data_IF_130652988358
#
_entry.id   IF_130652988358
#
_cell.length_a   1.000
_cell.length_b   1.000
_cell.length_c   1.000
_cell.angle_alpha   90.00
_cell.angle_beta   90.00
_cell.angle_gamma   90.00
#
_symmetry.space_group_name_H-M   'P 1'
#
loop_
_entity.id
_entity.type
_entity.pdbx_description
1 polymer ?
#
# COMPACT_ATOMS: atom_id res chain seq x y z
N UNK A 1 8.93 11.89 6.45
CA UNK A 1 9.48 11.85 7.80
C UNK A 1 9.59 9.97 8.29
N UNK A 2 8.55 9.56 8.19
CA UNK A 2 8.13 7.72 8.42
C UNK A 2 9.59 6.91 7.64
N UNK A 3 10.01 7.18 6.82
CA UNK A 3 10.81 6.95 5.92
C UNK A 3 12.81 6.63 6.77
N UNK A 4 12.81 7.87 7.11
CA UNK A 4 13.85 8.37 7.85
C UNK A 4 13.87 7.76 9.32
N UNK A 5 12.71 7.79 10.10
CA UNK A 5 13.47 6.80 11.20
C UNK A 5 12.92 5.75 11.02
N UNK A 6 12.26 4.66 9.74
CA UNK A 6 12.83 3.62 9.09
C UNK A 6 13.75 3.20 8.97
N UNK A 7 14.62 4.08 8.33
CA UNK A 7 15.94 3.54 7.82
C UNK A 7 16.55 3.77 8.67
N UNK A 8 16.74 4.78 10.11
CA UNK A 8 17.11 4.50 11.41
C UNK A 8 17.30 3.47 12.24
N UNK A 9 16.31 2.68 12.25
CA UNK A 9 16.05 1.53 12.78
C UNK A 9 16.41 -0.15 12.55
N UNK A 10 15.94 0.39 10.57
CA UNK A 10 16.00 -0.85 10.17
C UNK A 10 17.20 -0.96 9.49
N UNK A 11 18.21 0.03 9.55
CA UNK A 11 19.34 -0.35 8.76
C UNK A 11 20.77 -0.36 9.85
N UNK A 12 21.01 -0.70 11.06
CA UNK A 12 21.94 -1.23 12.09
C UNK A 12 20.80 -2.64 12.09
N UNK A 13 19.98 -2.66 12.13
CA UNK A 13 19.65 -4.33 12.65
C UNK A 13 19.58 -4.89 11.26
N UNK A 14 19.55 -4.74 9.47
CA UNK A 14 20.06 -5.27 9.07
C UNK A 14 21.65 -5.15 8.19
N UNK A 15 22.24 -4.19 8.80
CA UNK A 15 24.13 -4.43 9.00
C UNK A 15 24.56 -5.62 9.43
N UNK A 16 23.68 -5.69 11.21
CA UNK A 16 24.16 -6.63 12.11
C UNK A 16 23.85 -8.05 11.53
N UNK A 17 22.66 -8.20 10.67
CA UNK A 17 22.62 -9.54 10.09
C UNK A 17 22.72 -9.99 9.11
N UNK A 18 23.44 -8.82 8.27
CA UNK A 18 23.59 -9.28 6.76
C UNK A 18 25.11 -8.74 6.82
N UNK A 19 26.06 -8.13 7.08
CA UNK A 19 27.30 -8.19 7.30
C UNK A 19 27.99 -9.20 6.14
N UNK A 20 28.54 -10.35 6.01
CA UNK A 20 28.70 -10.61 4.90
C UNK A 20 28.34 -10.96 3.11
N UNK A 21 26.81 -10.36 3.22
CA UNK A 21 26.00 -10.50 2.03
C UNK A 21 26.05 -9.17 1.75
N UNK A 22 26.15 -8.35 2.35
CA UNK A 22 25.41 -6.81 2.26
C UNK A 22 27.21 -6.15 0.89
N UNK A 23 28.04 -6.78 1.14
CA UNK A 23 29.47 -6.31 0.64
C UNK A 23 29.46 -7.05 -0.42
N UNK A 24 28.87 -7.90 -0.90
CA UNK A 24 28.52 -8.68 -2.21
C UNK A 24 28.16 -7.63 -3.19
N UNK A 25 29.02 -6.75 -3.92
CA UNK A 25 28.35 -6.27 -5.26
C UNK A 25 27.33 -6.26 -6.45
N UNK A 26 27.10 -7.89 -6.53
CA UNK A 26 26.10 -8.31 -7.01
C UNK A 26 24.94 -8.10 -6.13
N UNK A 27 24.44 -8.00 -5.02
CA UNK A 27 22.91 -7.64 -4.82
C UNK A 27 22.93 -6.20 -4.58
N UNK A 28 23.86 -5.26 -4.43
CA UNK A 28 23.18 -4.00 -4.41
C UNK A 28 22.40 -3.60 -5.09
N UNK A 29 22.80 -4.23 -6.73
CA UNK A 29 21.64 -3.52 -7.87
C UNK A 29 20.41 -4.21 -7.92
N UNK A 30 20.49 -5.85 -6.98
CA UNK A 30 19.11 -6.40 -7.28
C UNK A 30 18.30 -5.54 -5.73
N UNK A 31 19.02 -5.32 -4.86
CA UNK A 31 18.34 -4.42 -3.59
C UNK A 31 17.67 -3.19 -3.87
N UNK A 32 18.51 -2.28 -5.00
CA UNK A 32 18.03 -1.25 -5.28
C UNK A 32 17.18 -1.44 -6.73
N UNK A 33 17.17 -2.24 -6.99
CA UNK A 33 16.02 -2.51 -8.39
C UNK A 33 14.52 -3.21 -7.59
N UNK A 34 14.57 -3.73 -6.30
CA UNK A 34 13.52 -4.58 -5.41
C UNK A 34 12.95 -2.89 -4.64
N UNK A 35 14.24 -2.11 -4.06
CA UNK A 35 13.51 -1.05 -3.25
C UNK A 35 12.61 0.44 -4.67
N UNK A 36 13.46 0.43 -5.76
CA UNK A 36 12.78 1.42 -6.67
C UNK A 36 11.34 0.57 -7.38
N UNK A 37 11.02 -0.73 -7.06
CA UNK A 37 10.38 -0.89 -7.81
C UNK A 37 8.96 -1.52 -6.84
N UNK A 38 9.18 -1.39 -5.65
CA UNK A 38 8.41 -1.77 -4.70
C UNK A 38 7.84 -0.84 -3.96
N UNK A 39 8.64 0.61 -3.94
CA UNK A 39 8.37 1.78 -3.14
C UNK A 39 8.56 2.80 -4.07
N UNK A 40 9.30 3.23 -4.82
CA UNK A 40 9.51 4.38 -5.27
C UNK A 40 8.52 4.50 -7.12
N UNK A 41 8.71 3.49 -7.86
CA UNK A 41 7.25 3.36 -8.72
C UNK A 41 5.68 3.22 -8.17
N UNK A 42 5.49 2.49 -7.31
CA UNK A 42 4.27 2.76 -6.85
C UNK A 42 3.85 3.85 -6.20
N UNK A 43 4.60 4.75 -5.28
CA UNK A 43 4.19 5.75 -5.01
C UNK A 43 4.29 7.05 -5.91
N UNK A 44 5.43 6.97 -7.22
CA UNK A 44 5.04 7.93 -7.72
C UNK A 44 3.78 8.38 -9.10
N UNK A 45 3.34 6.66 -9.22
CA UNK A 45 2.27 6.34 -9.58
C UNK A 45 0.89 6.65 -8.79
N UNK A 46 1.20 6.54 -7.25
CA UNK A 46 0.22 7.32 -6.92
C UNK A 46 -0.19 8.50 -6.87
N UNK A 47 0.92 9.55 -6.51
CA UNK A 47 1.23 10.89 -6.54
C UNK A 47 0.88 11.32 -8.09
N UNK A 48 0.90 10.84 -9.10
CA UNK A 48 0.35 10.86 -10.40
C UNK A 48 -1.12 10.67 -10.63
N UNK A 49 -1.96 9.57 -9.98
CA UNK A 49 -2.96 9.32 -9.91
C UNK A 49 -3.99 10.45 -9.14
N UNK A 50 -3.19 10.85 -7.79
CA UNK A 50 -4.09 11.56 -7.31
C UNK A 50 -3.87 13.17 -8.00
N UNK A 51 -3.08 13.57 -9.18
CA UNK A 51 -2.92 14.36 -9.99
C UNK A 51 -4.06 14.51 -11.44
N UNK A 52 -4.21 13.43 -11.61
CA UNK A 52 -5.35 13.19 -12.65
C UNK A 52 -6.44 12.32 -12.49
N UNK A 53 -6.79 12.34 -11.12
CA UNK A 53 -8.46 11.39 -11.01
C UNK A 53 -9.10 12.35 -9.95
N UNK A 54 -10.61 11.91 -9.90
CA UNK A 54 -11.16 12.97 -9.13
C UNK A 54 -11.17 11.96 -8.06
N UNK A 55 -11.03 12.62 -6.97
CA UNK A 55 -10.79 12.21 -5.17
C UNK A 55 -11.56 11.01 -5.25
N UNK A 56 -12.60 11.15 -5.82
CA UNK A 56 -13.98 9.95 -5.63
C UNK A 56 -13.19 8.63 -6.09
N UNK A 57 -12.87 8.20 -7.29
CA UNK A 57 -12.29 7.07 -8.42
C UNK A 57 -10.74 6.61 -7.47
N UNK A 58 -10.07 7.31 -7.17
CA UNK A 58 -8.33 7.36 -5.92
C UNK A 58 -9.23 6.37 -4.71
N UNK A 59 -10.07 6.93 -3.82
CA UNK A 59 -10.51 6.48 -3.04
C UNK A 59 -10.94 5.08 -3.80
N UNK A 60 -11.86 4.68 -4.26
CA UNK A 60 -12.41 3.60 -4.61
C UNK A 60 -10.59 2.74 -5.11
N UNK A 61 -10.18 3.23 -5.51
CA UNK A 61 -8.82 2.23 -6.12
C UNK A 61 -7.74 1.65 -4.89
N UNK A 62 -7.77 2.86 -4.19
CA UNK A 62 -6.96 2.79 -3.01
C UNK A 62 -8.01 2.00 -2.14
N UNK A 63 -8.97 1.50 -2.07
CA UNK A 63 -9.95 0.70 -0.45
C UNK A 63 -9.99 -0.60 -1.57
N UNK A 64 -9.38 -1.34 -2.80
CA UNK A 64 -8.74 -2.30 -3.36
C UNK A 64 -7.40 -2.75 -3.12
N UNK A 65 -6.86 -1.82 -2.53
CA UNK A 65 -5.04 -2.54 -2.52
C UNK A 65 -4.88 -3.48 -1.62
N UNK A 66 -5.73 -3.36 -0.45
CA UNK A 66 -6.01 -4.68 0.24
C UNK A 66 -6.41 -6.12 -0.67
N UNK A 67 -7.27 -5.89 -1.08
CA UNK A 67 -7.64 -7.14 -1.79
C UNK A 67 -6.78 -7.84 -2.78
N UNK A 68 -6.19 -6.72 -3.38
CA UNK A 68 -4.79 -6.81 -4.53
C UNK A 68 -3.91 -7.28 -4.07
N UNK A 69 -3.25 -6.89 -2.72
CA UNK A 69 -2.28 -7.37 -1.93
C UNK A 69 -2.82 -8.70 -1.49
N UNK A 70 -4.03 -9.08 -0.79
CA UNK A 70 -3.98 -10.42 -0.48
C UNK A 70 -4.37 -11.15 -1.52
N UNK A 71 -4.96 -10.80 -2.74
CA UNK A 71 -4.36 -11.73 -3.95
C UNK A 71 -3.20 -12.40 -4.48
N UNK A 72 -2.53 -11.11 -4.92
CA UNK A 72 -0.74 -11.10 -4.54
C UNK A 72 -0.28 -12.16 -4.10
N UNK A 73 -0.17 -11.73 -2.63
CA UNK A 73 0.01 -12.83 -1.43
C UNK A 73 -0.65 -14.75 -1.81
N UNK A 74 -1.56 -14.90 -1.95
CA UNK A 74 -2.29 -15.90 -2.27
C UNK A 74 -1.33 -16.37 -3.86
N UNK A 75 -0.92 -15.99 -4.30
CA UNK A 75 -0.67 -16.15 -5.96
C UNK A 75 1.07 -16.11 -5.95
N UNK A 76 1.74 -15.68 -5.29
CA UNK A 76 3.22 -15.96 -5.03
C UNK A 76 3.70 -16.61 -3.82
N UNK A 77 2.63 -16.80 -2.58
CA UNK A 77 3.55 -17.14 -1.55
C UNK A 77 2.65 -18.53 -1.76
N UNK A 78 1.75 -19.08 -2.36
CA UNK A 78 1.28 -20.02 -2.52
C UNK A 78 0.35 -21.22 -1.20
N UNK A 79 0.14 -20.22 -0.43
CA UNK A 79 -0.26 -20.48 1.07
C UNK A 79 -2.15 -20.87 0.73
N UNK A 80 -2.46 -21.60 1.06
CA UNK A 80 -3.97 -21.54 1.22
C UNK A 80 -4.35 -21.40 2.59
N UNK A 81 -5.01 -19.81 2.43
CA UNK A 81 -5.44 -19.51 3.39
C UNK A 81 -5.88 -20.41 4.59
N UNK A 82 -5.72 -20.28 5.76
CA UNK A 82 -6.44 -20.99 7.07
C UNK A 82 -7.71 -20.06 7.31
N UNK A 83 -8.33 -20.86 7.26
CA UNK A 83 -10.12 -20.30 7.27
C UNK A 83 -10.06 -18.81 8.15
N UNK A 84 -9.35 -18.65 9.60
CA UNK A 84 -8.73 -17.58 10.16
C UNK A 84 -8.52 -16.10 9.12
N UNK A 85 -7.82 -16.48 8.45
CA UNK A 85 -6.92 -15.26 7.61
C UNK A 85 -7.96 -15.12 6.23
N UNK A 86 -9.33 -16.25 5.69
CA UNK A 86 -10.49 -15.82 4.81
C UNK A 86 -11.40 -14.84 5.72
N UNK A 87 -11.55 -15.04 6.85
CA UNK A 87 -12.79 -14.42 7.79
C UNK A 87 -11.67 -12.80 7.63
N UNK A 88 -10.68 -13.25 8.38
CA UNK A 88 -9.80 -11.22 8.27
C UNK A 88 -10.45 -10.95 7.41
N UNK A 89 -10.05 -11.48 6.28
CA UNK A 89 -9.61 -10.68 4.45
C UNK A 89 -11.55 -10.25 3.84
N UNK A 90 -12.35 -11.46 4.35
CA UNK A 90 -13.60 -11.19 4.23
C UNK A 90 -14.10 -10.05 4.97
N UNK A 91 -13.57 -9.43 6.65
CA UNK A 91 -13.95 -8.55 7.57
C UNK A 91 -13.71 -7.24 6.74
N UNK A 92 -11.75 -6.99 6.48
CA UNK A 92 -11.48 -6.04 5.90
C UNK A 92 -12.40 -5.64 4.55
N UNK A 93 -13.03 -6.47 3.89
CA UNK A 93 -13.59 -6.07 2.52
C UNK A 93 -14.71 -5.50 3.05
N UNK A 94 -15.68 -6.07 3.69
CA UNK A 94 -17.08 -5.82 4.49
C UNK A 94 -17.18 -4.44 4.74
N UNK A 95 -15.84 -4.16 5.85
CA UNK A 95 -15.51 -2.76 6.32
C UNK A 95 -15.24 -2.03 5.30
N UNK A 96 -14.48 -2.08 4.13
CA UNK A 96 -14.08 -1.26 3.21
C UNK A 96 -15.24 -1.10 2.37
N UNK A 97 -16.04 -1.65 1.76
CA UNK A 97 -17.46 -1.74 1.44
C UNK A 97 -18.39 -0.84 2.20
N UNK A 98 -18.54 -1.50 3.31
CA UNK A 98 -19.11 -0.36 4.59
C UNK A 98 -18.77 0.78 4.67
N UNK A 99 -17.39 1.70 4.34
CA UNK A 99 -16.56 2.79 4.59
C UNK A 99 -17.16 3.44 2.90
N UNK A 100 -17.10 2.90 1.64
CA UNK A 100 -16.98 3.47 0.71
C UNK A 100 -18.70 3.65 0.71
N UNK A 101 -19.72 2.95 0.88
CA UNK A 101 -21.46 3.17 1.01
C UNK A 101 -21.40 3.63 2.16
N UNK A 102 -20.82 4.43 2.93
CA UNK A 102 -21.45 5.04 4.32
C UNK A 102 -20.63 6.89 3.79
N UNK A 103 -19.79 6.56 2.49
CA UNK A 103 -19.06 7.86 2.68
C UNK A 103 -19.33 8.86 1.71
N UNK A 104 -20.41 7.88 1.34
CA UNK A 104 -21.50 8.85 0.06
C UNK A 104 -22.04 9.96 0.59
N UNK A 105 -22.10 10.22 2.01
CA UNK A 105 -23.43 10.76 2.42
C UNK A 105 -23.33 12.32 3.31
N UNK A 106 -21.06 12.14 3.08
CA UNK A 106 -21.08 14.08 3.23
C UNK A 106 -20.37 14.26 1.96
N UNK A 107 -20.90 15.31 1.23
CA UNK A 107 -21.16 16.71 1.71
C UNK A 107 -21.99 17.10 0.33
N UNK A 108 -23.22 17.33 0.37
CA UNK A 108 -23.92 18.09 -0.93
C UNK A 108 -23.84 19.69 0.86
N UNK A 109 -22.43 19.96 0.62
CA UNK A 109 -22.74 21.60 1.14
C UNK A 109 -23.33 23.05 0.18
N UNK A 110 -24.55 22.60 0.18
CA UNK A 110 -25.26 23.59 -0.06
C UNK A 110 -24.75 24.77 -0.88
N UNK A 111 -24.80 25.32 -2.23
CA UNK A 111 -25.17 26.59 -2.85
C UNK A 111 -25.27 27.60 -2.05
N UNK A 112 -24.68 28.19 -1.37
CA UNK A 112 -24.99 29.26 -1.09
C UNK A 112 -25.26 30.66 -1.72
N UNK A 113 -26.26 30.95 -2.48
CA UNK A 113 -25.78 32.00 -3.19
C UNK A 113 -26.39 32.72 -2.55
N UNK A 114 -24.53 33.82 -3.00
CA UNK A 114 -24.44 34.86 -2.44
C UNK A 114 -24.45 36.32 -3.61
N UNK A 115 -26.19 36.80 -3.31
CA UNK A 115 -26.48 37.67 -4.25
C UNK A 115 -25.55 39.14 -4.16
#
# INVERSE_FOLDING_TARGET
MGSLIASLVFVPLGMAQATDTLWQWSLLPLGLGIAILSTALPYSLEMMALTRLPTRTFGTLMSLEPALAALSGMIFLGETLKLSQTLALGAIIIASMGATLTMQRQSKVEQVDIN
#
